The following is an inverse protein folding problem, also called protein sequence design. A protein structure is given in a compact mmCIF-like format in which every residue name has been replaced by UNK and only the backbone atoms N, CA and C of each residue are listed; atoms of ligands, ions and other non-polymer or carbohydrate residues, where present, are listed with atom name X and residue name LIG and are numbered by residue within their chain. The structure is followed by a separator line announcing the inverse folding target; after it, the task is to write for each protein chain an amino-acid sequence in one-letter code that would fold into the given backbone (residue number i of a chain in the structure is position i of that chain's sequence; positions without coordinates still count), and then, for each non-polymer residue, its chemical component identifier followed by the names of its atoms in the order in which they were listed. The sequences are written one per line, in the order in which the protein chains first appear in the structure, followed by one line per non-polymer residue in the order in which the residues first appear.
data_IF_200663078304
#
_entry.id   IF_200663078304
#
_cell.length_a   1.000
_cell.length_b   1.000
_cell.length_c   1.000
_cell.angle_alpha   90.00
_cell.angle_beta   90.00
_cell.angle_gamma   90.00
#
_symmetry.space_group_name_H-M   'P 1'
#
loop_
_entity.id
_entity.type
_entity.pdbx_description
1 polymer ?
#
# COMPACT_ATOMS: atom_id res chain seq x y z
N UNK A 1 -10.65 -18.81 30.50
CA UNK A 1 -11.22 -17.50 29.73
C UNK A 1 -11.35 -17.48 28.27
N UNK A 2 -11.86 -18.24 27.81
CA UNK A 2 -12.49 -18.46 26.23
C UNK A 2 -13.80 -18.05 26.30
N UNK A 3 -14.56 -18.42 27.52
CA UNK A 3 -16.34 -17.97 26.96
C UNK A 3 -16.31 -16.72 28.06
N UNK A 4 -15.68 -15.33 28.39
CA UNK A 4 -15.47 -14.59 28.69
C UNK A 4 -14.88 -13.55 27.41
N UNK A 5 -13.87 -13.74 26.43
CA UNK A 5 -13.51 -13.40 25.36
C UNK A 5 -15.09 -13.72 24.38
N UNK A 6 -15.31 -14.79 24.36
CA UNK A 6 -16.93 -14.56 23.20
C UNK A 6 -17.95 -14.25 23.80
N UNK A 7 -18.17 -14.05 25.19
CA UNK A 7 -18.93 -13.12 25.49
C UNK A 7 -18.77 -11.46 25.47
N UNK A 8 -17.71 -11.25 25.73
CA UNK A 8 -17.02 -9.71 25.19
C UNK A 8 -17.46 -9.38 23.69
N UNK A 9 -17.26 -10.27 23.28
CA UNK A 9 -17.09 -10.53 21.44
C UNK A 9 -18.56 -10.15 21.13
N UNK A 10 -19.43 -10.87 21.54
CA UNK A 10 -21.49 -10.85 21.01
C UNK A 10 -21.41 -9.85 21.70
N UNK A 11 -21.12 -9.01 23.02
CA UNK A 11 -21.52 -8.11 23.87
C UNK A 11 -20.82 -7.02 22.77
N UNK A 12 -20.14 -6.71 22.72
CA UNK A 12 -19.44 -5.08 21.22
C UNK A 12 -20.29 -5.33 20.35
N UNK A 13 -20.73 -7.05 19.30
CA UNK A 13 -21.29 -6.88 18.17
C UNK A 13 -22.30 -6.66 18.38
N UNK A 14 -23.42 -6.59 19.27
CA UNK A 14 -24.58 -6.00 19.87
C UNK A 14 -24.96 -4.83 20.69
N UNK A 15 -23.51 -3.63 20.49
CA UNK A 15 -23.84 -2.65 21.49
C UNK A 15 -23.71 -1.72 19.87
N UNK A 16 -24.65 -0.80 20.00
CA UNK A 16 -24.83 0.21 18.82
C UNK A 16 -24.81 0.27 17.26
N UNK A 17 -25.18 -1.16 16.71
CA UNK A 17 -26.03 -1.36 15.66
C UNK A 17 -27.45 -0.33 15.12
N UNK A 18 -27.07 0.27 14.96
CA UNK A 18 -28.15 0.93 14.32
C UNK A 18 -28.34 0.25 12.78
N UNK A 19 -29.55 0.75 12.43
CA UNK A 19 -30.09 -0.19 11.00
C UNK A 19 -29.25 0.32 9.66
N UNK A 20 -29.42 -0.18 8.67
CA UNK A 20 -28.74 -0.29 7.42
C UNK A 20 -29.44 1.66 6.58
N UNK A 21 -30.29 1.78 7.51
CA UNK A 21 -31.28 2.88 6.73
C UNK A 21 -30.83 4.22 7.15
N UNK A 22 -30.31 3.86 9.28
CA UNK A 22 -29.71 4.97 10.07
C UNK A 22 -28.28 5.28 9.81
N UNK A 23 -28.02 4.64 9.55
CA UNK A 23 -26.50 4.44 9.05
C UNK A 23 -25.85 5.20 7.42
N UNK A 24 -27.22 4.78 6.58
CA UNK A 24 -27.32 5.89 5.17
C UNK A 24 -27.82 7.21 5.62
N UNK A 25 -28.31 7.83 6.69
CA UNK A 25 -29.06 9.01 6.92
C UNK A 25 -27.70 9.81 7.25
N UNK A 26 -26.78 9.04 8.48
CA UNK A 26 -25.61 9.48 9.03
C UNK A 26 -24.50 9.88 8.17
N UNK A 27 -24.69 9.26 6.96
CA UNK A 27 -23.81 9.72 5.98
C UNK A 27 -24.24 10.92 4.96
N UNK A 28 -25.22 10.98 4.43
CA UNK A 28 -26.45 11.97 4.01
C UNK A 28 -26.01 13.48 4.80
N UNK A 29 -26.14 13.15 5.89
CA UNK A 29 -26.18 14.08 6.67
C UNK A 29 -24.92 14.80 7.15
N UNK A 30 -23.50 13.80 6.72
CA UNK A 30 -22.41 14.48 6.90
C UNK A 30 -22.21 15.59 5.36
N UNK A 31 -22.49 14.74 4.68
CA UNK A 31 -23.00 15.80 3.51
C UNK A 31 -23.79 17.27 3.52
N UNK A 32 -24.92 17.11 3.82
CA UNK A 32 -25.36 18.17 3.63
C UNK A 32 -25.22 18.85 4.76
N UNK A 33 -24.48 18.98 5.52
CA UNK A 33 -23.50 20.05 6.91
C UNK A 33 -22.49 20.54 5.67
N UNK A 34 -21.61 19.02 4.84
CA UNK A 34 -20.80 20.10 3.91
C UNK A 34 -21.17 20.91 2.79
N UNK A 35 -22.29 20.61 2.64
CA UNK A 35 -22.86 21.87 1.91
C UNK A 35 -23.58 23.16 2.35
N UNK A 36 -23.93 22.99 3.62
CA UNK A 36 -24.17 24.67 4.24
C UNK A 36 -22.80 25.31 4.90
N UNK A 37 -21.89 24.91 4.22
CA UNK A 37 -20.17 25.80 4.94
C UNK A 37 -20.32 26.29 3.68
N UNK A 38 -19.90 27.59 3.94
CA UNK A 38 -19.89 28.81 3.07
C UNK A 38 -18.54 29.31 2.61
N UNK A 39 -17.18 28.65 3.21
CA UNK A 39 -15.67 28.71 2.63
C UNK A 39 -15.66 27.98 1.56
N UNK A 40 -16.30 26.87 0.97
CA UNK A 40 -15.66 26.00 0.05
C UNK A 40 -15.90 26.73 -1.25
N UNK A 41 -15.34 26.66 -2.30
CA UNK A 41 -15.31 26.61 -3.58
C UNK A 41 -16.42 26.86 -4.53
N UNK A 42 -16.75 27.86 -5.20
CA UNK A 42 -17.66 27.36 -6.19
C UNK A 42 -17.69 26.11 -7.28
N UNK A 43 -16.40 25.33 -7.21
CA UNK A 43 -16.37 24.39 -7.97
C UNK A 43 -16.94 22.81 -7.17
N UNK A 44 -16.23 23.13 -5.89
CA UNK A 44 -16.11 22.25 -4.47
C UNK A 44 -18.24 22.25 -3.91
N UNK A 45 -18.56 23.22 -4.10
CA UNK A 45 -20.06 23.15 -3.74
C UNK A 45 -20.62 22.36 -4.98
N UNK A 46 -20.27 23.04 -6.23
CA UNK A 46 -20.94 21.64 -7.44
C UNK A 46 -20.73 20.43 -7.42
N UNK A 47 -19.33 20.01 -7.19
CA UNK A 47 -19.06 18.73 -6.80
C UNK A 47 -19.90 18.14 -5.93
N UNK A 48 -20.80 18.57 -4.46
CA UNK A 48 -21.19 18.17 -3.74
C UNK A 48 -22.83 17.95 -3.67
N UNK A 49 -23.28 18.93 -4.32
CA UNK A 49 -24.25 18.87 -4.80
C UNK A 49 -24.53 17.86 -6.17
N UNK A 50 -23.57 17.65 -7.16
CA UNK A 50 -23.98 16.56 -7.95
C UNK A 50 -23.84 15.12 -7.09
N UNK A 51 -22.73 15.51 -6.25
CA UNK A 51 -23.24 13.85 -4.88
C UNK A 51 -24.13 13.88 -4.81
N UNK A 52 -24.24 14.57 -3.96
CA UNK A 52 -25.87 14.49 -3.20
C UNK A 52 -26.98 14.18 -3.92
N UNK A 53 -27.04 14.11 -5.17
CA UNK A 53 -28.08 13.96 -5.87
C UNK A 53 -27.97 12.22 -6.43
N UNK A 54 -26.82 12.04 -7.11
CA UNK A 54 -26.28 10.85 -6.74
C UNK A 54 -26.44 9.65 -5.93
N UNK A 55 -26.28 10.52 -4.43
CA UNK A 55 -26.58 9.05 -3.70
C UNK A 55 -28.05 9.49 -3.48
N UNK A 56 -28.47 10.16 -3.53
CA UNK A 56 -30.24 10.09 -3.21
C UNK A 56 -31.33 9.65 -4.08
N UNK A 57 -30.16 9.55 -5.78
CA UNK A 57 -30.73 8.04 -7.07
C UNK A 57 -30.46 7.01 -6.64
N UNK A 58 -29.99 6.97 -5.63
CA UNK A 58 -29.99 5.57 -5.76
C UNK A 58 -31.37 4.65 -5.06
N UNK A 59 -31.86 3.98 -5.91
CA UNK A 59 -33.25 3.39 -5.98
C UNK A 59 -32.76 1.54 -5.94
N UNK A 60 -33.01 1.47 -4.74
CA UNK A 60 -33.24 -0.08 -4.46
C UNK A 60 -34.02 -0.71 -2.62
N UNK A 61 -34.59 -1.68 -3.64
CA UNK A 61 -35.66 -2.02 -2.13
C UNK A 61 -35.03 -2.82 -1.18
N UNK A 62 -33.78 -3.44 -1.51
CA UNK A 62 -33.07 -3.91 -0.61
C UNK A 62 -31.62 -2.39 0.33
N UNK A 63 -32.49 -2.31 1.56
CA UNK A 63 -31.55 -1.30 2.42
C UNK A 63 -29.92 -1.56 2.76
N UNK A 64 -29.48 -2.47 2.80
CA UNK A 64 -28.18 -2.92 3.12
C UNK A 64 -27.20 -2.62 1.52
N UNK A 65 -28.29 -3.23 0.43
CA UNK A 65 -27.36 -2.70 -1.08
C UNK A 65 -27.98 -1.02 -1.26
N UNK A 66 -28.59 -0.66 -0.48
CA UNK A 66 -28.66 0.86 -0.88
C UNK A 66 -27.34 1.59 0.25
N UNK A 67 -27.14 0.89 1.17
CA UNK A 67 -25.73 1.43 2.11
C UNK A 67 -24.78 0.62 1.34
N UNK A 68 -24.84 0.02 0.66
CA UNK A 68 -23.39 -0.56 0.09
C UNK A 68 -23.10 0.12 -1.41
N UNK A 69 -23.75 0.84 -2.00
CA UNK A 69 -23.69 2.00 -3.15
C UNK A 69 -23.35 2.94 -2.55
N UNK A 70 -23.98 3.66 -1.70
CA UNK A 70 -23.80 4.61 -1.20
C UNK A 70 -22.07 4.95 -0.12
N UNK A 71 -21.94 4.23 0.40
CA UNK A 71 -20.69 3.92 0.62
C UNK A 71 -19.58 3.94 -0.34
N UNK A 72 -19.42 2.89 -1.36
CA UNK A 72 -18.94 2.77 -2.86
C UNK A 72 -18.81 4.48 -3.20
N UNK A 73 -19.44 5.10 -3.60
CA UNK A 73 -19.61 6.49 -3.48
C UNK A 73 -18.90 7.46 -2.86
N UNK A 74 -19.22 7.41 -1.91
CA UNK A 74 -18.50 8.17 -0.73
C UNK A 74 -17.17 7.74 -0.50
N UNK A 75 -16.52 6.38 -0.99
CA UNK A 75 -15.17 6.38 -1.42
C UNK A 75 -14.59 6.90 -2.64
N UNK A 76 -15.57 6.98 -3.47
CA UNK A 76 -14.83 7.18 -4.99
C UNK A 76 -15.00 8.90 -4.27
N UNK A 77 -15.90 9.79 -4.04
CA UNK A 77 -15.69 11.32 -3.83
C UNK A 77 -14.74 11.30 -2.87
N UNK A 78 -14.31 10.44 -2.26
CA UNK A 78 -13.45 10.66 -0.97
C UNK A 78 -11.97 10.93 -1.79
N UNK A 79 -11.65 9.87 -2.49
CA UNK A 79 -10.18 9.90 -3.20
C UNK A 79 -9.97 10.73 -4.71
N UNK A 80 -11.53 11.17 -4.83
CA UNK A 80 -10.96 12.45 -5.64
C UNK A 80 -10.95 13.67 -5.18
N UNK A 81 -11.76 13.76 -4.00
CA UNK A 81 -10.92 14.91 -3.61
C UNK A 81 -9.35 15.14 -2.58
N UNK A 82 -8.92 13.71 -2.60
CA UNK A 82 -7.54 13.69 -2.16
C UNK A 82 -6.76 13.65 -3.42
N UNK A 83 -7.21 13.32 -4.41
CA UNK A 83 -6.25 13.58 -5.39
C UNK A 83 -6.45 15.02 -6.07
N UNK A 84 -6.70 15.86 -5.18
CA UNK A 84 -7.06 17.19 -6.32
C UNK A 84 -6.80 18.41 -4.59
N UNK A 85 -6.00 19.02 -5.17
CA UNK A 85 -5.97 20.50 -3.98
C UNK A 85 -6.28 21.27 -3.52
N UNK A 86 -7.31 21.12 -4.86
CA UNK A 86 -8.32 22.31 -5.08
C UNK A 86 -9.63 21.81 -3.63
N UNK A 87 -9.68 20.52 -3.22
CA UNK A 87 -10.45 20.28 -1.76
C UNK A 87 -10.03 20.10 -0.54
N UNK A 88 -9.05 20.66 -0.61
CA UNK A 88 -8.38 20.67 0.96
C UNK A 88 -9.19 21.39 2.19
N UNK A 89 -9.53 22.31 1.81
CA UNK A 89 -10.84 22.40 3.31
C UNK A 89 -11.82 21.55 3.03
N UNK A 90 -12.28 21.02 2.53
CA UNK A 90 -13.71 19.94 2.01
C UNK A 90 -12.79 18.61 3.02
N UNK A 91 -11.85 18.23 2.45
CA UNK A 91 -11.13 17.38 2.56
C UNK A 91 -11.13 16.95 4.49
N UNK A 92 -10.34 18.42 4.95
CA UNK A 92 -10.48 18.22 6.76
C UNK A 92 -11.69 18.68 7.24
N UNK A 93 -13.33 19.37 6.47
CA UNK A 93 -13.88 19.54 7.16
C UNK A 93 -14.43 17.82 7.11
N UNK A 94 -14.40 16.65 6.10
CA UNK A 94 -14.82 15.39 6.35
C UNK A 94 -14.54 14.83 7.27
N UNK A 95 -13.13 15.12 7.57
CA UNK A 95 -12.07 14.18 8.58
C UNK A 95 -12.57 14.81 10.06
N UNK A 96 -12.46 16.22 10.11
CA UNK A 96 -13.17 16.76 11.44
C UNK A 96 -14.51 16.11 11.91
N UNK A 97 -15.83 15.88 10.92
CA UNK A 97 -16.44 15.31 11.27
C UNK A 97 -16.65 13.79 11.20
N UNK A 98 -15.26 13.33 11.50
CA UNK A 98 -15.48 11.66 11.96
C UNK A 98 -15.54 10.61 10.72
N UNK A 99 -15.79 11.55 9.63
CA UNK A 99 -16.25 10.48 8.31
C UNK A 99 -15.29 9.30 7.84
N UNK A 100 -13.78 9.57 8.15
CA UNK A 100 -12.43 8.41 7.54
C UNK A 100 -12.72 7.64 9.14
N UNK A 101 -13.36 8.08 10.39
CA UNK A 101 -13.14 6.95 11.33
C UNK A 101 -14.65 6.25 11.34
N UNK A 102 -15.71 6.86 10.78
CA UNK A 102 -17.23 6.06 10.43
C UNK A 102 -16.75 5.07 9.42
N UNK A 103 -16.48 5.62 8.15
CA UNK A 103 -16.13 4.55 7.19
C UNK A 103 -15.22 3.64 7.05
N UNK A 104 -13.79 4.36 7.71
CA UNK A 104 -12.45 3.36 7.57
C UNK A 104 -11.99 2.86 8.82
N UNK A 105 -12.47 2.91 9.76
CA UNK A 105 -12.02 2.43 11.16
C UNK A 105 -10.67 2.30 11.63
N UNK A 106 -9.94 2.64 12.97
CA UNK A 106 -8.65 2.12 12.83
C UNK A 106 -9.37 0.28 13.39
N UNK A 107 -8.44 -0.75 12.53
CA UNK A 107 -8.84 -1.75 12.87
C UNK A 107 -8.56 -2.47 14.50
N UNK A 108 -9.91 -2.86 15.21
CA UNK A 108 -10.33 -3.15 16.73
C UNK A 108 -9.12 -4.57 16.88
N UNK A 109 -9.30 -5.57 15.69
CA UNK A 109 -8.87 -6.20 15.56
C UNK A 109 -7.18 -6.36 14.77
N UNK A 110 -6.11 -6.29 15.77
CA UNK A 110 -4.31 -6.10 15.20
C UNK A 110 -5.15 -6.99 13.96
N UNK A 111 -5.06 -6.69 12.76
CA UNK A 111 -4.93 -8.39 11.70
C UNK A 111 -4.17 -9.15 12.14
N UNK A 112 -4.88 -10.53 11.50
CA UNK A 112 -4.17 -11.84 12.16
C UNK A 112 -2.75 -11.57 11.72
N UNK A 113 -1.90 -11.79 12.75
CA UNK A 113 -0.21 -11.75 12.52
C UNK A 113 0.12 -12.95 11.64
N UNK A 114 0.82 -12.50 10.38
CA UNK A 114 0.84 -13.45 9.67
C UNK A 114 2.47 -14.24 9.99
N UNK A 115 1.97 -15.46 10.68
CA UNK A 115 2.63 -16.11 10.66
C UNK A 115 3.55 -17.49 9.59
N UNK A 116 3.26 -16.52 8.41
CA UNK A 116 4.26 -16.41 7.09
C UNK A 116 5.65 -16.54 7.05
N UNK A 117 6.41 -17.23 6.27
CA UNK A 117 7.95 -16.92 6.23
C UNK A 117 7.92 -15.24 6.25
N UNK A 118 7.12 -14.49 5.56
CA UNK A 118 7.19 -13.16 5.13
C UNK A 118 8.13 -12.32 6.12
N UNK A 119 7.35 -12.16 7.56
CA UNK A 119 7.98 -11.60 8.67
C UNK A 119 8.91 -12.34 9.51
N UNK A 120 9.94 -13.74 9.31
CA UNK A 120 10.93 -14.16 9.17
C UNK A 120 12.03 -13.50 8.69
N UNK A 121 11.61 -13.41 7.25
CA UNK A 121 12.48 -13.09 6.01
C UNK A 121 12.52 -11.61 6.21
N UNK A 122 12.01 -10.51 6.69
CA UNK A 122 11.98 -9.76 7.33
C UNK A 122 12.68 -8.75 8.16
N UNK A 123 12.92 -9.84 9.78
CA UNK A 123 14.17 -10.24 10.81
C UNK A 123 15.24 -10.09 10.19
N UNK A 124 14.96 -11.10 9.46
CA UNK A 124 16.53 -11.87 9.25
C UNK A 124 17.08 -10.66 7.97
N UNK A 125 16.52 -9.98 7.29
CA UNK A 125 16.85 -8.57 6.30
C UNK A 125 17.42 -7.94 7.29
N UNK A 126 17.06 -7.26 8.48
CA UNK A 126 17.34 -6.46 9.55
C UNK A 126 18.80 -6.90 10.19
N UNK A 127 18.32 -8.43 10.53
CA UNK A 127 19.72 -9.24 11.13
C UNK A 127 20.60 -8.50 10.04
N UNK A 128 20.78 -9.11 8.69
CA UNK A 128 21.84 -8.50 7.80
C UNK A 128 22.16 -7.37 7.92
N UNK A 129 21.22 -6.72 8.08
CA UNK A 129 22.03 -5.18 8.14
C UNK A 129 22.97 -4.88 9.12
N UNK A 130 22.28 -5.59 10.34
CA UNK A 130 23.66 -5.77 11.59
C UNK A 130 25.07 -6.21 11.25
N UNK A 131 24.78 -7.46 10.95
CA UNK A 131 25.70 -8.14 10.45
C UNK A 131 27.19 -7.14 9.43
N UNK A 132 26.33 -6.62 8.54
CA UNK A 132 26.77 -5.72 7.43
C UNK A 132 27.84 -4.96 7.80
N UNK A 133 26.74 -4.21 9.19
CA UNK A 133 27.64 -2.90 9.92
C UNK A 133 28.99 -3.45 10.81
N UNK A 134 28.95 -4.61 11.40
CA UNK A 134 30.03 -5.43 11.98
C UNK A 134 31.59 -6.00 10.99
N UNK A 135 30.38 -6.03 9.74
CA UNK A 135 31.76 -6.42 8.68
C UNK A 135 32.52 -5.54 8.12
N UNK A 136 31.63 -3.97 8.18
CA UNK A 136 32.22 -2.25 7.83
C UNK A 136 33.10 -1.94 8.73
N UNK A 137 32.87 -1.98 10.00
CA UNK A 137 33.74 -1.70 11.25
C UNK A 137 34.75 -2.60 11.33
N UNK A 138 34.86 -3.96 11.44
CA UNK A 138 35.97 -5.16 10.78
C UNK A 138 36.35 -5.02 9.45
N UNK A 139 36.26 -4.23 8.52
CA UNK A 139 37.25 -3.87 7.16
C UNK A 139 38.18 -2.54 7.73
N UNK A 140 37.26 -1.53 8.19
CA UNK A 140 38.16 -0.30 8.59
C UNK A 140 38.63 -0.31 9.60
N UNK A 141 38.97 -1.19 10.78
CA UNK A 141 40.01 -1.53 11.67
C UNK A 141 40.96 -2.35 10.72
N UNK A 142 40.68 -3.41 10.53
CA UNK A 142 41.61 -4.10 9.24
C UNK A 142 42.90 -2.93 8.19
N UNK A 143 41.91 -2.12 7.94
CA UNK A 143 42.62 -1.51 7.24
C UNK A 143 43.69 -0.01 7.62
N UNK A 144 42.59 0.57 8.71
CA UNK A 144 43.37 1.21 9.83
C UNK A 144 45.03 0.86 10.01
N UNK A 145 44.70 -0.58 10.96
CA UNK A 145 45.47 -1.20 11.77
C UNK A 145 47.07 -1.74 11.05
N UNK A 146 46.97 -1.66 9.56
CA UNK A 146 47.99 -2.41 9.01
C UNK A 146 47.84 -3.96 9.10
N UNK A 147 46.96 -4.36 9.13
CA UNK A 147 46.76 -5.83 9.25
C UNK A 147 47.63 -6.70 8.41
N UNK A 148 47.80 -8.28 8.67
CA UNK A 148 48.42 -8.87 7.94
C UNK A 148 47.43 -9.45 6.60
N UNK A 149 48.21 -9.32 5.39
CA UNK A 149 47.52 -9.80 4.13
C UNK A 149 46.40 -9.99 3.99
N UNK A 150 46.58 -11.76 4.29
CA UNK A 150 45.51 -12.55 4.22
C UNK A 150 44.41 -12.23 5.12
N UNK A 151 44.29 -11.08 6.52
CA UNK A 151 43.03 -10.71 6.90
C UNK A 151 42.60 -9.81 6.32
N UNK A 152 43.61 -8.75 5.53
CA UNK A 152 43.21 -7.87 4.80
C UNK A 152 42.17 -8.31 3.71
N UNK A 153 42.50 -9.06 2.91
CA UNK A 153 41.75 -10.37 2.05
C UNK A 153 40.43 -10.56 2.24
N UNK A 154 40.30 -10.98 3.35
CA UNK A 154 39.43 -11.57 3.83
C UNK A 154 37.79 -10.33 4.35
N UNK A 155 38.92 -9.26 5.23
CA UNK A 155 37.98 -8.04 5.38
C UNK A 155 37.30 -7.40 4.00
N UNK A 156 38.20 -7.34 2.68
CA UNK A 156 37.53 -7.18 1.53
C UNK A 156 36.62 -7.52 1.06
N UNK A 157 36.31 -8.66 1.49
CA UNK A 157 35.23 -10.07 0.83
C UNK A 157 34.37 -9.39 1.68
N UNK A 158 34.11 -9.33 2.97
CA UNK A 158 33.23 -9.39 4.01
C UNK A 158 32.88 -7.92 3.48
N UNK A 159 33.16 -6.87 3.43
CA UNK A 159 32.98 -5.87 2.82
C UNK A 159 32.29 -5.32 1.97
N UNK A 160 32.57 -5.91 0.70
CA UNK A 160 31.94 -6.18 -0.28
C UNK A 160 30.87 -6.72 -0.50
N UNK A 161 30.57 -7.92 0.35
CA UNK A 161 29.28 -8.48 0.79
C UNK A 161 27.92 -7.73 1.45
N UNK A 162 28.97 -6.98 2.81
CA UNK A 162 28.12 -6.22 3.32
C UNK A 162 27.60 -4.97 2.40
N UNK A 163 28.73 -4.29 1.52
CA UNK A 163 27.97 -3.07 0.74
C UNK A 163 26.80 -3.62 0.01
N UNK A 164 27.01 -4.78 -0.75
CA UNK A 164 26.20 -5.05 -1.88
C UNK A 164 24.62 -5.34 -0.88
N UNK A 165 24.99 -6.56 -0.12
CA UNK A 165 24.06 -6.55 0.77
C UNK A 165 22.76 -5.17 1.12
N UNK A 166 23.64 -4.40 1.41
CA UNK A 166 23.20 -2.98 1.75
C UNK A 166 22.27 -2.30 0.60
N UNK A 167 23.15 -2.38 -0.59
CA UNK A 167 22.70 -1.65 -1.46
C UNK A 167 21.75 -2.01 -1.99
N UNK A 168 21.30 -3.34 -1.97
CA UNK A 168 19.94 -4.10 -2.60
C UNK A 168 19.07 -3.75 -1.58
N UNK A 169 19.39 -4.28 -0.15
CA UNK A 169 18.02 -3.50 0.88
C UNK A 169 17.59 -2.16 0.58
N UNK A 170 18.79 -1.27 0.54
CA UNK A 170 18.21 0.45 0.35
C UNK A 170 17.48 0.15 -1.07
N UNK A 171 17.91 0.00 -2.43
CA UNK A 171 17.05 -0.12 -3.65
C UNK A 171 15.31 -0.69 -2.99
N UNK A 172 15.64 -1.96 -2.11
CA UNK A 172 14.48 -2.84 -2.01
C UNK A 172 13.01 -1.51 -1.13
N UNK A 173 13.72 -1.04 -0.21
CA UNK A 173 13.38 0.15 0.73
C UNK A 173 12.94 1.16 0.09
N UNK A 174 13.48 1.98 -0.61
CA UNK A 174 13.09 2.84 -1.87
C UNK A 174 12.19 2.79 -2.15
N UNK A 175 12.23 1.32 -3.47
CA UNK A 175 11.37 1.20 -4.15
C UNK A 175 10.39 1.00 -3.25
N UNK A 176 9.74 0.29 -2.35
CA UNK A 176 8.34 -0.05 -1.62
C UNK A 176 7.77 1.12 -0.94
N UNK A 177 9.18 2.14 -0.46
CA UNK A 177 8.66 3.41 -0.43
C UNK A 177 7.78 4.62 -1.42
N UNK A 178 8.34 4.15 -2.29
CA UNK A 178 7.43 4.60 -3.73
C UNK A 178 6.30 4.22 -4.50
N UNK A 179 6.77 2.38 -3.77
CA UNK A 179 5.00 2.07 -3.89
C UNK A 179 3.79 2.21 -3.00
N UNK A 180 4.07 2.26 -1.98
CA UNK A 180 3.08 2.53 -1.00
C UNK A 180 2.46 3.88 -0.80
N UNK A 181 3.60 4.68 -1.34
CA UNK A 181 2.97 5.95 -1.20
C UNK A 181 2.17 6.38 -2.88
N UNK A 182 2.59 5.08 -3.95
CA UNK A 182 1.85 5.33 -4.97
C UNK A 182 0.25 4.81 -4.69
N UNK A 183 0.49 3.30 -4.37
CA UNK A 183 -1.07 2.84 -3.52
C UNK A 183 -0.57 1.56 -2.62
N UNK A 184 -1.29 2.01 -1.56
CA UNK A 184 -1.06 1.33 -0.22
C UNK A 184 -1.51 0.12 -0.24
N UNK A 185 -2.95 -0.09 -0.91
CA UNK A 185 -3.26 -1.01 -0.86
C UNK A 185 -2.69 -2.41 -1.74
N UNK A 186 -1.94 -2.35 -2.42
CA UNK A 186 -1.20 -3.17 -2.94
C UNK A 186 -0.59 -3.65 -1.80
N UNK A 187 0.03 -3.35 -0.82
CA UNK A 187 0.53 -4.38 -0.09
C UNK A 187 -0.14 -4.56 1.20
N UNK A 188 -1.65 -4.13 1.37
CA UNK A 188 -2.12 -4.62 2.43
C UNK A 188 -3.50 -5.76 2.08
N UNK A 189 -3.60 -5.51 0.65
CA UNK A 189 -4.50 -6.91 0.18
C UNK A 189 -3.24 -8.04 -0.68
N UNK A 190 -2.10 -7.83 -0.28
CA UNK A 190 -1.21 -8.45 -0.64
C UNK A 190 -1.11 -8.27 -2.27
N UNK A 191 0.00 -9.26 -2.78
CA UNK A 191 0.13 -9.38 -4.26
C UNK A 191 -0.51 -10.80 -4.80
N UNK A 192 -0.60 -11.76 -3.77
CA UNK A 192 -1.01 -13.07 -3.72
C UNK A 192 -2.06 -13.32 -3.06
N UNK A 193 -2.85 -14.44 -3.63
CA UNK A 193 -3.97 -14.97 -2.75
C UNK A 193 -3.94 -15.30 -1.09
N UNK A 194 -2.48 -15.79 -1.04
CA UNK A 194 -2.45 -16.33 0.47
C UNK A 194 -1.98 -15.79 1.37
N UNK A 195 -1.36 -13.84 0.77
CA UNK A 195 -0.45 -12.85 1.56
C UNK A 195 -1.58 -12.05 2.09
N UNK A 196 -1.74 -12.15 3.58
CA UNK A 196 -2.17 -10.47 4.43
C UNK A 196 -1.13 -10.10 4.72
N UNK A 197 -1.41 -8.59 5.64
CA UNK A 197 -0.51 -7.48 5.35
C UNK A 197 0.89 -7.76 6.18
N UNK A 198 1.83 -7.73 5.97
CA UNK A 198 3.11 -8.13 6.27
C UNK A 198 2.89 -7.70 7.77
N UNK A 199 2.70 -6.13 8.18
CA UNK A 199 2.52 -5.53 9.76
C UNK A 199 1.01 -4.99 9.98
N UNK A 200 1.04 -4.78 11.31
CA UNK A 200 -0.39 -4.31 11.20
C UNK A 200 -0.80 -3.02 11.55
N UNK A 201 -0.64 -2.31 10.46
CA UNK A 201 -0.25 -0.75 10.32
C UNK A 201 -1.04 -0.49 8.89
N UNK A 202 -1.58 0.52 8.69
CA UNK A 202 -1.78 1.08 7.52
C UNK A 202 -1.08 2.70 7.23
N UNK A 203 0.27 2.58 8.09
CA UNK A 203 1.54 3.43 7.46
C UNK A 203 2.09 3.17 6.62
N UNK A 204 2.06 4.19 5.41
CA UNK A 204 2.98 3.67 4.46
C UNK A 204 4.17 3.45 4.34
N UNK A 205 5.20 4.38 4.98
CA UNK A 205 6.18 4.20 5.47
C UNK A 205 6.78 3.24 6.07
N UNK A 206 6.00 2.68 6.98
CA UNK A 206 6.50 1.16 8.25
C UNK A 206 6.12 0.00 7.24
N UNK A 207 5.02 0.25 6.38
CA UNK A 207 4.73 -1.22 5.60
C UNK A 207 5.92 -1.08 4.36
N UNK A 208 6.14 0.51 3.22
CA UNK A 208 7.09 0.16 2.99
C UNK A 208 8.86 0.06 2.98
N UNK A 209 8.78 -0.02 3.71
CA UNK A 209 10.31 -0.63 5.02
C UNK A 209 9.97 -1.72 4.93
N UNK A 210 9.47 -2.20 5.97
CA UNK A 210 8.84 -4.05 5.87
C UNK A 210 8.87 -4.06 4.77
N UNK A 211 8.11 -3.95 4.00
CA UNK A 211 7.73 -4.73 2.29
C UNK A 211 9.07 -5.02 1.75
N UNK A 212 9.89 -3.80 1.54
CA UNK A 212 11.29 -3.30 0.89
C UNK A 212 12.18 -4.13 1.59
N UNK A 213 12.52 -4.48 2.71
CA UNK A 213 13.18 -5.39 3.56
C UNK A 213 12.85 -6.99 3.17
N UNK A 214 11.89 -7.25 3.33
CA UNK A 214 11.19 -8.48 3.20
C UNK A 214 12.02 -9.21 1.78
N UNK A 215 11.38 -8.47 1.04
CA UNK A 215 10.99 -8.69 -1.03
C UNK A 215 12.64 -8.49 -1.03
N UNK A 216 13.23 -8.57 -0.67
CA UNK A 216 15.16 -7.92 -1.10
C UNK A 216 15.81 -8.90 -0.63
N UNK A 217 15.31 -9.13 0.54
CA UNK A 217 16.43 -10.35 1.65
C UNK A 217 17.00 -11.17 0.85
N UNK A 218 16.42 -11.98 0.08
CA UNK A 218 16.85 -13.49 -0.23
C UNK A 218 17.71 -13.32 -1.71
N UNK A 219 17.04 -12.20 -2.47
CA UNK A 219 18.43 -11.75 -3.79
C UNK A 219 19.28 -11.04 -2.85
N UNK A 220 19.22 -10.30 -2.16
CA UNK A 220 20.28 -9.38 -1.94
C UNK A 220 21.34 -10.22 -1.24
N UNK A 221 20.71 -11.54 -0.28
CA UNK A 221 21.96 -12.62 0.72
C UNK A 221 22.51 -13.00 -0.60
N UNK A 222 21.93 -13.85 -1.47
CA UNK A 222 22.49 -14.50 -3.02
C UNK A 222 23.86 -13.40 -3.64
N UNK A 223 23.20 -12.29 -3.99
CA UNK A 223 24.43 -11.07 -3.88
C UNK A 223 25.48 -10.61 -3.57
N UNK A 224 25.05 -10.77 -2.20
CA UNK A 224 26.63 -9.95 -1.41
C UNK A 224 26.93 -11.62 -1.13
N UNK A 225 26.89 -12.81 -0.98
CA UNK A 225 27.73 -14.27 -1.27
C UNK A 225 28.35 -13.78 -2.53
N UNK A 226 27.80 -13.92 -3.53
CA UNK A 226 28.34 -13.73 -4.95
C UNK A 226 29.78 -12.99 -4.91
N UNK A 227 29.32 -11.34 -4.50
CA UNK A 227 30.00 -10.28 -4.25
C UNK A 227 31.56 -10.65 -3.78
N UNK A 228 30.77 -11.32 -2.34
CA UNK A 228 31.84 -11.70 -1.28
C UNK A 228 33.03 -12.55 -1.94
N UNK A 229 32.63 -13.61 -2.29
CA UNK A 229 33.81 -14.77 -3.14
C UNK A 229 33.85 -14.18 -3.87
N UNK A 230 33.59 -13.23 -4.69
CA UNK A 230 34.49 -12.54 -6.06
C UNK A 230 35.54 -12.07 -5.23
N UNK A 231 35.14 -10.84 -4.66
CA UNK A 231 36.29 -9.86 -3.85
C UNK A 231 37.36 -10.12 -3.14
N UNK A 232 37.10 -11.80 -2.42
CA UNK A 232 37.80 -12.04 -1.77
C UNK A 232 38.76 -12.72 -2.56
N UNK A 233 38.38 -13.66 -3.70
CA UNK A 233 39.48 -14.10 -5.04
C UNK A 233 40.21 -13.20 -5.17
N UNK A 234 39.77 -11.99 -5.85
CA UNK A 234 40.19 -11.01 -6.71
C UNK A 234 41.03 -10.03 -5.81
N UNK A 235 40.96 -9.80 -4.46
CA UNK A 235 41.65 -9.06 -3.71
C UNK A 235 43.23 -9.95 -2.95
N UNK A 236 42.89 -11.33 -3.61
CA UNK A 236 44.23 -12.43 -2.96
C UNK A 236 45.33 -11.89 -3.76
N UNK A 237 44.71 -11.39 -5.25
CA UNK A 237 46.00 -11.08 -6.36
C UNK A 237 46.19 -9.82 -6.57
N UNK A 238 45.09 -8.40 -6.53
CA UNK A 238 45.21 -7.51 -6.85
C UNK A 238 44.26 -6.56 -5.43
N UNK A 239 44.84 -4.69 -5.86
CA UNK A 239 44.11 -4.39 -5.09
C UNK A 239 42.46 -3.90 -5.68
N UNK A 240 41.28 -4.31 -4.57
CA UNK A 240 40.36 -4.02 -4.70
C UNK A 240 40.05 -2.80 -5.23
N UNK A 241 38.71 -2.65 -6.02
CA UNK A 241 38.31 -1.32 -6.70
C UNK A 241 37.58 -1.17 -5.67
N UNK A 242 37.54 -0.96 -4.70
CA UNK A 242 36.31 -0.80 -3.21
C UNK A 242 35.74 0.73 -3.42
N UNK A 243 36.25 1.59 -4.42
CA UNK A 243 35.41 2.30 -4.81
C UNK A 243 34.06 2.85 -5.99
N UNK A 244 34.29 1.40 -6.37
CA UNK A 244 33.03 1.23 -7.07
C UNK A 244 31.59 1.31 -5.97
N UNK A 245 31.37 0.26 -4.50
CA UNK A 245 30.53 0.28 -3.48
C UNK A 245 29.67 1.60 -3.42
N UNK A 246 30.55 2.90 -3.46
CA UNK A 246 30.17 3.75 -3.07
C UNK A 246 29.14 4.49 -4.51
N UNK A 247 29.01 4.23 -5.66
CA UNK A 247 29.01 4.19 -6.75
C UNK A 247 27.68 3.71 -7.19
N UNK A 248 27.85 2.17 -6.53
CA UNK A 248 26.51 1.54 -6.39
C UNK A 248 25.51 1.53 -5.28
N UNK A 249 25.99 1.92 -4.41
CA UNK A 249 25.06 2.65 -3.08
C UNK A 249 24.27 4.05 -3.71
N UNK A 250 24.77 4.59 -4.48
CA UNK A 250 24.16 6.07 -4.93
C UNK A 250 23.13 5.73 -6.02
N UNK A 251 23.65 4.28 -6.61
CA UNK A 251 22.96 4.31 -8.08
C UNK A 251 21.70 3.58 -8.16
N UNK A 252 21.51 2.38 -6.49
CA UNK A 252 20.88 1.57 -5.81
C UNK A 252 19.53 2.18 -5.98
N UNK A 253 19.24 3.39 -4.70
CA UNK A 253 18.13 4.59 -4.95
C UNK A 253 17.87 5.25 -6.34
N UNK A 254 18.61 5.58 -7.11
CA UNK A 254 18.45 5.74 -8.63
C UNK A 254 17.21 5.10 -9.34
N UNK A 255 18.07 4.06 -9.88
CA UNK A 255 17.54 2.71 -10.39
C UNK A 255 15.92 2.60 -9.68
N UNK A 256 15.66 2.93 -8.49
CA UNK A 256 14.27 2.70 -7.81
C UNK A 256 13.33 3.60 -8.62
N UNK A 257 13.69 5.24 -8.24
CA UNK A 257 13.25 6.18 -9.36
C UNK A 257 13.15 6.07 -10.82
N UNK A 258 13.89 5.16 -11.20
CA UNK A 258 13.48 4.59 -12.20
C UNK A 258 12.64 4.23 -12.56
N UNK A 259 12.38 3.11 -11.61
CA UNK A 259 11.18 2.33 -11.32
C UNK A 259 9.71 2.56 -11.15
N UNK A 260 10.03 4.08 -10.39
CA UNK A 260 8.77 4.77 -10.02
C UNK A 260 8.24 5.64 -11.38
N UNK A 261 9.17 6.24 -12.18
CA UNK A 261 8.76 6.90 -13.56
C UNK A 261 8.26 6.01 -14.55
N UNK A 262 8.96 4.70 -14.80
CA UNK A 262 8.28 3.68 -15.34
C UNK A 262 6.88 3.25 -14.90
N UNK A 263 6.67 3.24 -13.75
CA UNK A 263 5.12 2.66 -12.94
C UNK A 263 4.10 3.70 -13.00
N UNK A 264 4.73 4.65 -13.11
CA UNK A 264 3.55 6.16 -13.36
C UNK A 264 3.15 6.07 -14.93
N UNK A 265 4.48 5.43 -15.54
CA UNK A 265 3.84 5.90 -17.84
C UNK A 265 2.77 4.65 -17.52
N UNK A 266 2.77 3.60 -16.44
CA UNK A 266 2.36 2.12 -16.37
C UNK A 266 0.66 2.21 -16.21
N UNK A 267 0.83 3.13 -14.99
CA UNK A 267 -0.68 4.07 -14.13
C UNK A 267 -1.27 4.92 -15.63
N UNK A 268 -0.76 5.78 -16.33
CA UNK A 268 -1.48 6.42 -17.08
C UNK A 268 -2.17 5.61 -18.53
N UNK A 269 -0.83 4.31 -19.25
CA UNK A 269 -1.73 3.68 -19.83
C UNK A 269 -2.31 2.83 -19.44
N UNK A 270 -2.57 2.65 -18.25
CA UNK A 270 -4.31 1.49 -17.67
C UNK A 270 -5.20 2.32 -17.91
N UNK A 271 -4.60 3.29 -16.96
CA UNK A 271 -6.34 4.30 -16.92
C UNK A 271 -6.62 4.95 -18.08
N UNK A 272 -5.83 5.00 -19.22
CA UNK A 272 -5.99 5.25 -20.46
C UNK A 272 -7.18 4.13 -21.07
N UNK A 273 -6.65 2.81 -20.55
CA UNK A 273 -6.94 1.96 -21.54
C UNK A 273 -8.48 1.06 -21.07
N UNK A 274 -9.60 1.41 -22.05
CA UNK A 274 -10.84 0.57 -22.14
C UNK A 274 -10.75 -1.08 -21.77
N UNK A 275 -9.85 -1.52 -21.66
CA UNK A 275 -9.81 -3.10 -21.13
C UNK A 275 -10.02 -2.83 -19.32
N UNK A 276 -10.64 -3.96 -18.53
CA UNK A 276 -11.17 -3.88 -18.27
C UNK A 276 -10.20 -4.19 -17.07
N UNK A 277 -10.08 -2.92 -15.91
CA UNK A 277 -8.47 -3.14 -15.02
C UNK A 277 -8.77 -4.66 -13.46
N UNK A 278 -8.94 -5.95 -14.12
CA UNK A 278 -9.22 -6.47 -13.67
C UNK A 278 -8.35 -8.38 -13.78
N UNK A 279 -7.36 -7.92 -14.45
CA UNK A 279 -6.53 -9.12 -15.00
C UNK A 279 -5.45 -9.62 -13.74
N UNK A 280 -6.16 -10.68 -13.21
CA UNK A 280 -4.88 -11.45 -12.34
C UNK A 280 -5.06 -11.33 -10.76
N UNK A 281 -6.39 -10.56 -10.23
CA UNK A 281 -6.72 -10.09 -9.12
C UNK A 281 -7.83 -11.01 -8.74
N UNK A 282 -7.72 -11.66 -7.54
CA UNK A 282 -8.94 -12.65 -6.88
C UNK A 282 -10.15 -11.73 -6.45
N UNK A 283 -11.01 -12.65 -6.55
CA UNK A 283 -11.88 -11.91 -5.23
C UNK A 283 -12.32 -11.06 -4.35
N UNK A 284 -11.40 -11.58 -3.67
CA UNK A 284 -11.00 -10.49 -2.16
C UNK A 284 -10.05 -9.22 -2.90
N UNK A 285 -9.53 -9.35 -3.31
CA UNK A 285 -8.15 -8.30 -3.95
C UNK A 285 -9.15 -7.40 -4.80
N UNK A 286 -10.48 -7.45 -5.24
CA UNK A 286 -11.31 -6.92 -6.41
C UNK A 286 -12.26 -6.30 -5.48
N UNK A 287 -12.47 -6.88 -4.04
CA UNK A 287 -13.39 -6.26 -2.91
C UNK A 287 -12.87 -4.86 -2.26
N UNK A 288 -10.94 -5.70 -2.07
CA UNK A 288 -10.63 -4.61 -1.52
C UNK A 288 -10.29 -3.20 -2.14
N UNK A 289 -10.07 -3.46 -3.00
CA UNK A 289 -9.74 -2.57 -4.24
C UNK A 289 -11.39 -1.37 -4.12
N UNK A 290 -12.31 -2.15 -4.78
CA UNK A 290 -13.61 -1.00 -4.53
C UNK A 290 -13.75 -0.25 -3.29
N UNK A 291 -13.29 -0.67 -1.95
CA UNK A 291 -13.04 -0.11 -1.14
C UNK A 291 -11.75 1.06 -0.87
N UNK A 292 -10.55 1.11 -1.35
CA UNK A 292 -8.93 1.22 -0.71
C UNK A 292 -8.80 2.06 -2.23
N UNK A 293 -9.38 1.50 -3.33
CA UNK A 293 -8.60 2.16 -4.62
C UNK A 293 -10.10 2.20 -5.68
N UNK A 294 -11.21 2.85 -5.03
CA UNK A 294 -12.18 3.25 -5.46
C UNK A 294 -12.41 3.98 -6.94
N UNK A 295 -11.42 4.73 -7.55
CA UNK A 295 -11.21 5.10 -8.70
C UNK A 295 -10.37 4.56 -10.07
N UNK A 296 -10.20 4.95 -10.95
CA UNK A 296 -9.78 3.81 -12.03
C UNK A 296 -8.10 4.14 -12.38
N UNK A 297 -7.79 5.66 -11.86
CA UNK A 297 -6.34 5.85 -11.78
C UNK A 297 -6.03 5.40 -10.65
N UNK A 298 -6.76 5.32 -9.27
CA UNK A 298 -5.93 4.15 -8.36
C UNK A 298 -5.43 2.46 -8.51
N UNK A 299 -6.60 2.29 -8.93
CA UNK A 299 -6.78 0.51 -9.92
C UNK A 299 -5.59 0.99 -10.66
N UNK A 300 -5.69 1.55 -11.52
CA UNK A 300 -4.41 1.39 -12.80
C UNK A 300 -2.79 1.68 -12.24
N UNK A 301 -2.94 2.64 -10.85
CA UNK A 301 -1.54 2.49 -9.99
C UNK A 301 -1.18 1.18 -9.42
N UNK A 302 -2.44 0.62 -8.68
CA UNK A 302 -2.10 -1.04 -8.18
C UNK A 302 -1.55 -1.33 -9.08
N UNK A 303 -1.77 -1.71 -10.08
CA UNK A 303 -1.41 -3.04 -11.47
C UNK A 303 -0.09 -2.37 -11.84
N UNK A 304 0.08 -0.88 -12.26
CA UNK A 304 1.25 -0.71 -12.01
C UNK A 304 2.52 -0.85 -11.25
N UNK A 305 2.01 -1.24 -10.23
CA UNK A 305 3.13 -1.52 -8.77
C UNK A 305 3.63 -2.85 -9.03
N UNK A 306 2.71 -3.89 -10.15
CA UNK A 306 3.43 -5.25 -10.17
C UNK A 306 3.94 -5.17 -11.36
N UNK A 307 3.96 -4.32 -12.51
CA UNK A 307 4.97 -4.11 -13.32
C UNK A 307 6.08 -3.60 -12.70
N UNK A 308 6.51 -2.61 -11.79
CA UNK A 308 7.19 -1.95 -11.14
C UNK A 308 8.34 -3.26 -10.43
N UNK A 309 7.56 -4.21 -9.47
CA UNK A 309 7.95 -5.15 -9.07
C UNK A 309 8.37 -6.09 -10.18
N UNK A 310 7.92 -6.37 -11.20
CA UNK A 310 8.47 -7.15 -12.17
C UNK A 310 9.96 -6.78 -12.78
N UNK A 311 10.18 -5.16 -12.72
CA UNK A 311 11.15 -4.41 -13.58
C UNK A 311 12.27 -5.21 -12.29
N UNK A 312 11.85 -4.44 -10.91
CA UNK A 312 12.98 -5.11 -9.87
C UNK A 312 13.35 -6.30 -10.17
N UNK A 313 12.35 -7.42 -10.34
CA UNK A 313 12.95 -8.85 -10.50
C UNK A 313 13.36 -9.33 -12.15
N UNK A 314 13.71 -8.04 -12.66
CA UNK A 314 14.27 -8.71 -14.34
C UNK A 314 15.70 -7.89 -14.37
N UNK A 315 15.23 -6.16 -14.14
CA UNK A 315 16.31 -5.47 -14.64
C UNK A 315 17.46 -5.21 -13.47
N UNK A 316 16.93 -5.58 -12.07
CA UNK A 316 18.23 -4.89 -11.31
C UNK A 316 19.12 -6.03 -10.57
N UNK A 317 18.72 -7.36 -10.92
CA UNK A 317 20.03 -8.51 -10.97
C UNK A 317 20.82 -8.32 -12.36
N UNK A 318 20.30 -7.67 -13.34
CA UNK A 318 21.38 -7.77 -14.70
C UNK A 318 22.08 -6.38 -14.54
N UNK A 319 21.72 -5.55 -13.63
CA UNK A 319 22.26 -4.22 -13.10
C UNK A 319 23.81 -4.61 -12.20
N UNK A 320 23.35 -5.70 -11.11
CA UNK A 320 23.87 -6.34 -10.07
C UNK A 320 25.09 -7.09 -11.14
N UNK A 321 24.59 -7.68 -12.00
CA UNK A 321 25.82 -8.89 -12.79
C UNK A 321 27.19 -7.84 -13.64
N UNK A 322 26.68 -6.45 -14.19
CA UNK A 322 27.18 -5.81 -14.40
C UNK A 322 27.99 -5.28 -13.54
N UNK A 323 27.36 -4.72 -12.65
CA UNK A 323 28.11 -3.78 -11.39
C UNK A 323 29.30 -4.95 -10.56
N UNK A 324 29.22 -6.12 -10.90
CA UNK A 324 30.18 -7.03 -10.44
C UNK A 324 31.31 -7.27 -11.63
N UNK A 325 30.88 -7.43 -12.40
CA UNK A 325 31.92 -7.51 -14.08
C UNK A 325 32.36 -6.08 -13.63
N UNK A 326 32.43 -5.34 -13.52
CA UNK A 326 33.02 -3.96 -13.15
C UNK A 326 34.13 -3.87 -11.89
N UNK A 327 34.07 -4.08 -11.35
CA UNK A 327 34.18 -4.63 -9.65
C UNK A 327 35.71 -5.57 -10.06
N UNK A 328 35.23 -6.74 -10.56
CA UNK A 328 36.23 -7.70 -10.83
C UNK A 328 37.36 -7.30 -11.95
N UNK A 329 37.00 -6.48 -12.98
CA UNK A 329 38.04 -5.65 -14.17
C UNK A 329 38.37 -5.26 -13.66
N UNK A 330 37.95 -3.87 -13.38
CA UNK A 330 38.67 -2.19 -12.43
C UNK A 330 39.68 -3.05 -11.44
N UNK A 331 39.41 -4.00 -10.78
CA UNK A 331 40.78 -4.30 -9.76
C UNK A 331 41.75 -5.26 -10.43
N UNK A 332 41.25 -5.93 -11.82
CA UNK A 332 42.05 -6.98 -12.63
C UNK A 332 43.12 -5.84 -13.37
N UNK A 333 42.74 -4.61 -13.83
CA UNK A 333 43.18 -3.49 -14.54
C UNK A 333 43.91 -2.42 -13.53
N UNK A 334 44.12 -2.53 -12.05
CA UNK A 334 44.24 -1.49 -11.27
C UNK A 334 45.77 -0.60 -11.32
N UNK A 335 46.43 -1.79 -12.19
CA UNK A 335 48.45 -1.19 -12.38
C UNK A 335 48.23 0.08 -13.40
N UNK A 336 46.82 0.11 -13.99
CA UNK A 336 46.57 0.94 -14.85
C UNK A 336 46.03 2.20 -14.86
N UNK A 337 45.55 2.28 -13.54
CA UNK A 337 44.21 3.11 -12.92
C UNK A 337 45.29 3.95 -12.49
N UNK A 338 44.46 5.60 -12.27
CA UNK A 338 45.32 6.46 -11.38
C UNK A 338 45.75 6.41 -9.91
N UNK A 339 46.84 6.45 -9.61
CA UNK A 339 47.02 6.13 -8.68
C UNK A 339 46.46 6.74 -6.87
N UNK A 340 45.57 8.12 -7.51
CA UNK A 340 44.89 8.42 -6.60
C UNK A 340 43.54 7.88 -5.71
N UNK A 341 43.06 6.77 -6.96
CA UNK A 341 41.66 6.28 -6.78
C UNK A 341 42.26 5.05 -6.00
N UNK A 342 43.68 4.54 -5.71
CA UNK A 342 44.26 3.83 -4.51
C UNK A 342 44.58 4.72 -3.67
N UNK A 343 44.26 5.95 -3.06
CA UNK A 343 44.55 6.59 -2.00
C UNK A 343 43.69 5.65 -0.78
N UNK A 344 44.43 6.41 1.15
CA UNK A 344 43.73 5.22 1.80
C UNK A 344 42.21 6.02 1.92
N UNK A 345 41.93 7.67 1.45
CA UNK A 345 40.48 8.27 1.35
C UNK A 345 39.77 7.46 0.75
N UNK A 346 40.30 7.63 -0.72
CA UNK A 346 39.33 6.48 -1.99
C UNK A 346 38.93 5.53 -1.70
N UNK A 347 39.73 4.66 -0.94
CA UNK A 347 39.40 3.24 -0.68
C UNK A 347 39.01 2.64 0.54
N UNK A 348 39.41 3.66 1.39
CA UNK A 348 38.94 3.05 2.87
C UNK A 348 37.99 4.15 3.49
N UNK A 349 38.51 5.28 3.51
CA UNK A 349 37.28 6.14 4.21
C UNK A 349 35.89 6.14 3.47
N UNK A 350 35.79 6.90 2.13
CA UNK A 350 34.58 6.81 1.83
C UNK A 350 33.90 6.12 1.41
N UNK A 351 34.32 4.56 0.71
CA UNK A 351 33.39 3.50 1.19
C UNK A 351 32.80 3.24 2.45
N UNK A 352 33.90 3.25 3.36
CA UNK A 352 33.40 2.98 4.45
C UNK A 352 32.34 3.55 5.23
N UNK A 353 32.42 5.14 4.75
CA UNK A 353 31.31 6.38 5.46
C UNK A 353 30.27 5.92 4.45
N UNK A 354 30.08 5.56 3.18
CA UNK A 354 28.84 5.27 2.47
C UNK A 354 28.07 4.44 2.96
N UNK A 355 28.92 3.19 2.89
CA UNK A 355 28.31 1.90 3.73
C UNK A 355 27.85 2.61 4.69
N UNK A 356 28.43 2.71 5.65
CA UNK A 356 28.06 3.25 7.10
C UNK A 356 26.59 4.64 7.18
N UNK A 357 26.78 5.19 6.26
CA UNK A 357 25.05 5.95 6.20
C UNK A 357 24.08 5.38 6.30
N UNK A 358 24.22 4.45 4.77
CA UNK A 358 23.43 3.73 4.15
C UNK A 358 23.01 2.58 5.48
N UNK A 359 23.82 2.26 6.42
CA UNK A 359 23.91 1.43 7.88
C UNK A 359 22.33 2.19 8.61
N UNK A 360 23.26 3.34 8.96
CA UNK A 360 22.22 3.99 9.99
C UNK A 360 21.05 4.58 9.16
N UNK A 361 20.89 4.82 8.08
CA UNK A 361 19.61 4.84 7.68
C UNK A 361 18.59 4.02 7.43
N UNK A 362 19.23 2.58 7.33
CA UNK A 362 18.51 1.75 7.39
C UNK A 362 17.89 0.78 8.70
N UNK A 363 18.67 1.45 9.81
CA UNK A 363 18.74 1.34 11.14
C UNK A 363 17.72 2.05 11.57
N UNK A 364 17.64 3.30 11.32
CA UNK A 364 16.75 4.44 11.82
C UNK A 364 15.64 4.27 10.58
N UNK A 365 15.21 3.69 9.83
CA UNK A 365 13.99 3.05 9.68
C UNK A 365 13.46 1.81 10.02
N UNK A 366 14.05 1.11 10.27
CA UNK A 366 14.18 -0.42 11.08
C UNK A 366 13.35 0.03 11.75
N UNK A 367 13.97 1.29 13.49
CA UNK A 367 13.04 1.34 14.68
C UNK A 367 12.27 2.41 13.94
N UNK A 368 11.80 3.11 12.97
CA UNK A 368 10.18 4.06 12.43
C UNK A 368 9.53 2.76 12.54
N UNK A 369 9.62 1.52 11.51
CA UNK A 369 8.70 0.46 11.45
C UNK A 369 8.63 0.08 12.59
N UNK A 370 9.17 -0.66 13.55
CA UNK A 370 9.14 -1.05 14.90
C UNK A 370 8.17 -0.19 15.90
N UNK A 371 8.50 0.79 15.69
CA UNK A 371 8.15 1.97 16.50
C UNK A 371 6.28 1.90 16.21
N UNK A 372 5.75 1.64 15.00
CA UNK A 372 4.86 2.10 13.54
C UNK A 372 4.06 0.72 13.68
N UNK A 373 4.75 -0.03 13.96
CA UNK A 373 3.77 -1.59 13.24
C UNK A 373 2.75 -1.66 13.55
N UNK A 374 2.35 -1.33 14.85
CA UNK A 374 0.46 -1.69 15.35
C UNK A 374 0.02 -0.20 15.11
N UNK A 375 0.71 0.79 14.54
CA UNK A 375 -0.03 2.45 14.61
C UNK A 375 -0.94 2.43 13.46
N UNK A 376 -2.25 2.64 13.79
CA UNK A 376 -3.34 3.25 12.34
C UNK A 376 -3.21 4.77 12.53
N UNK A 377 -3.01 5.31 11.16
CA UNK A 377 -3.48 6.65 10.65
C UNK A 377 -4.76 7.04 9.94
N UNK A 378 -5.26 7.64 10.22
CA UNK A 378 -6.52 7.91 9.08
C UNK A 378 -6.55 8.44 8.22
N UNK A 379 -6.51 7.30 7.44
CA UNK A 379 -6.43 7.19 6.02
C UNK A 379 -7.95 6.10 5.66
N UNK A 380 -7.76 6.04 4.16
CA UNK A 380 -8.96 4.75 3.35
C UNK A 380 -8.31 3.22 3.62
N UNK A 381 -7.08 3.05 3.78
CA UNK A 381 -6.14 1.72 3.98
C UNK A 381 -7.09 1.18 4.91
N UNK A 382 -7.54 0.23 4.79
CA UNK A 382 -8.01 -0.90 5.81
C UNK A 382 -7.39 -1.99 6.00
N UNK A 383 -7.37 -2.51 6.77
CA UNK A 383 -6.37 -3.92 7.85
C UNK A 383 -7.60 -4.89 8.00
N UNK A 384 -8.83 -4.98 7.76
CA UNK A 384 -9.49 -6.11 8.54
C UNK A 384 -9.93 -6.42 7.28
N UNK A 385 -9.71 -7.04 6.42
CA UNK A 385 -10.97 -8.54 5.60
C UNK A 385 -10.13 -9.12 6.18
N UNK A 386 -10.99 -9.90 7.20
CA UNK A 386 -11.11 -11.70 6.87
C UNK A 386 -11.72 -12.34 5.62
N UNK A 387 -11.39 -13.37 5.23
CA UNK A 387 -11.80 -14.23 3.69
C UNK A 387 -13.45 -14.67 4.47
N UNK A 388 -13.78 -14.58 5.57
CA UNK A 388 -15.27 -15.66 6.00
C UNK A 388 -15.95 -14.23 6.48
N UNK A 389 -15.49 -12.83 6.13
CA UNK A 389 -16.56 -12.02 6.64
C UNK A 389 -16.90 -10.68 5.94
N UNK A 390 -15.93 -10.56 5.33
CA UNK A 390 -15.99 -9.55 3.98
C UNK A 390 -17.42 -9.12 3.20
N UNK A 391 -18.20 -10.65 3.07
CA UNK A 391 -19.42 -10.35 2.92
C UNK A 391 -20.43 -10.14 3.73
N UNK A 392 -20.20 -10.18 4.48
CA UNK A 392 -21.44 -9.79 5.78
C UNK A 392 -21.34 -8.55 6.77
N UNK A 393 -20.09 -7.92 6.80
CA UNK A 393 -20.03 -6.61 7.36
C UNK A 393 -18.73 -5.50 6.70
N UNK A 394 -18.49 -5.85 5.86
CA UNK A 394 -17.37 -5.24 5.21
C UNK A 394 -18.07 -3.38 4.82
N UNK A 395 -19.92 -3.84 4.97
CA UNK A 395 -20.41 -2.46 4.32
C UNK A 395 -21.34 -1.96 5.38
N UNK A 396 -20.93 -2.22 6.59
CA UNK A 396 -21.32 -1.83 7.80
C UNK A 396 -20.51 -0.28 8.52
N UNK A 397 -21.07 0.69 8.34
CA UNK A 397 -20.13 2.28 9.29
C UNK A 397 -19.56 1.43 10.51
N UNK A 398 -18.69 1.89 10.57
CA UNK A 398 -18.07 2.05 12.32
C UNK A 398 -18.24 3.19 13.04
N UNK A 399 -19.46 2.80 13.77
CA UNK A 399 -19.92 3.92 14.63
C UNK A 399 -20.30 4.14 16.47
N UNK A 400 -19.39 2.22 16.67
CA UNK A 400 -18.96 2.31 18.42
C UNK A 400 -18.26 3.10 18.97
N UNK A 401 -17.23 3.98 17.93
CA UNK A 401 -16.56 4.83 18.94
C UNK A 401 -16.98 6.58 18.81
N UNK A 402 -17.66 6.26 18.03
CA UNK A 402 -18.29 7.78 17.74
C UNK A 402 -19.97 8.06 17.78
N UNK A 403 -20.63 7.46 18.74
CA UNK A 403 -21.49 7.51 19.41
C UNK A 403 -21.81 8.47 19.49
N UNK A 404 -21.60 9.44 20.31
CA UNK A 404 -22.16 10.61 20.68
C UNK A 404 -22.14 11.65 19.21
N UNK A 405 -21.29 11.59 18.09
CA UNK A 405 -21.30 11.96 16.74
C UNK A 405 -22.49 11.95 16.14
N UNK A 406 -22.83 10.56 15.87
CA UNK A 406 -23.70 9.87 15.52
C UNK A 406 -25.24 10.54 15.94
N UNK A 407 -25.54 10.54 17.07
CA UNK A 407 -26.36 11.26 18.00
C UNK A 407 -26.62 12.41 17.87
N UNK A 408 -25.76 13.26 17.78
CA UNK A 408 -25.89 14.77 17.19
C UNK A 408 -26.01 14.83 16.26
N UNK A 409 -25.69 14.23 15.20
CA UNK A 409 -25.49 14.33 13.58
C UNK A 409 -27.47 13.58 13.53
N UNK A 410 -27.78 12.75 14.61
CA UNK A 410 -29.41 12.77 14.21
C UNK A 410 -30.40 13.56 15.09
N UNK A 411 -30.41 14.22 15.89
CA UNK A 411 -30.98 15.24 16.77
C UNK A 411 -30.87 16.46 15.64
N UNK A 412 -29.94 16.76 14.61
CA UNK A 412 -30.18 17.65 13.80
C UNK A 412 -30.98 17.40 12.63
N UNK A 413 -30.92 16.12 12.51
CA UNK A 413 -31.98 15.25 11.44
C UNK A 413 -33.59 15.70 11.54
N UNK A 414 -33.61 15.28 12.93
CA UNK A 414 -35.11 15.80 13.57
C UNK A 414 -35.33 16.85 13.78
N UNK A 415 -34.11 18.21 14.72
CA UNK A 415 -34.45 19.63 13.76
C UNK A 415 -34.94 19.68 12.59
N UNK A 416 -34.74 19.55 11.60
CA UNK A 416 -34.79 20.25 10.48
C UNK A 416 -35.84 19.56 9.97
N UNK A 417 -36.45 18.25 10.15
CA UNK A 417 -37.89 17.81 9.52
C UNK A 417 -39.08 18.53 10.22
N UNK A 418 -38.67 18.92 11.69
CA UNK A 418 -39.40 19.65 12.36
C UNK A 418 -39.73 20.80 11.41
N UNK A 419 -38.77 21.56 11.26
CA UNK A 419 -38.55 22.95 10.61
C UNK A 419 -39.78 22.74 9.16
N UNK A 420 -38.85 22.02 8.30
CA UNK A 420 -39.79 21.98 7.14
C UNK A 420 -40.98 21.64 7.44
N UNK A 421 -42.16 21.16 8.39
CA UNK A 421 -43.19 20.71 8.79
C UNK A 421 -43.89 21.88 9.02
N UNK A 422 -42.79 23.07 9.52
CA UNK A 422 -43.27 24.46 10.00
C UNK A 422 -43.41 25.08 8.68
N UNK A 423 -42.60 25.28 7.73
CA UNK A 423 -42.76 25.80 6.92
C UNK A 423 -43.68 25.63 5.59
N UNK A 424 -44.32 23.90 5.54
CA UNK A 424 -45.00 23.33 4.88
C UNK A 424 -46.41 23.44 5.33
N UNK A 425 -47.02 24.78 6.31
CA UNK A 425 -48.43 25.11 6.56
C UNK A 425 -48.86 26.19 5.77
N UNK A 426 -48.13 26.30 4.37
CA UNK A 426 -48.79 27.48 3.51
C UNK A 426 -48.95 26.84 2.00
N UNK A 427 -48.37 25.45 2.17
CA UNK A 427 -49.01 24.31 0.56
C UNK A 427 -49.99 23.33 1.25
N UNK A 428 -51.18 23.78 -0.21
CA UNK A 428 -52.61 23.37 -0.32
C UNK A 428 -52.20 21.85 -0.93
N UNK A 429 -52.44 21.23 -0.30
CA UNK A 429 -52.58 19.91 -0.86
C UNK A 429 -54.21 19.50 -1.87
N UNK A 430 -54.42 20.15 -3.00
CA UNK A 430 -55.66 20.20 -3.48
C UNK A 430 -55.89 20.20 -5.00
N UNK A 431 -55.09 18.89 -5.47
CA UNK A 431 -55.24 18.46 -6.81
C UNK A 431 -54.23 17.56 -7.27
N UNK A 432 -54.48 15.83 -7.11
CA UNK A 432 -54.92 14.79 -8.26
C UNK A 432 -55.23 13.40 -7.55
N UNK A 433 -56.79 13.23 -7.30
CA UNK A 433 -57.32 12.03 -7.40
C UNK A 433 -58.47 12.12 -8.44
N UNK A 434 -57.64 11.08 -9.79
CA UNK A 434 -58.41 10.26 -10.85
C UNK A 434 -57.28 10.69 -12.36
N UNK A 435 -57.20 9.24 -12.39
CA UNK A 435 -57.18 8.68 -13.34
C UNK A 435 -56.21 6.95 -13.79
N UNK A 436 -56.33 5.99 -13.21
CA UNK A 436 -56.80 5.07 -14.46
C UNK A 436 -56.00 4.81 -15.13
N UNK A 437 -55.48 3.93 -15.63
CA UNK A 437 -55.95 2.04 -15.45
C UNK A 437 -54.84 1.08 -16.69
N UNK A 438 -54.52 0.11 -16.45
CA UNK A 438 -54.55 -1.17 -17.38
C UNK A 438 -53.43 -0.34 -18.35
N UNK A 439 -51.83 -1.02 -18.13
CA UNK A 439 -51.42 -1.64 -19.10
C UNK A 439 -51.06 -3.06 -18.87
N UNK A 440 -51.35 -4.40 -19.93
CA UNK A 440 -50.84 -5.82 -19.67
C UNK A 440 -49.60 -6.06 -19.60
N UNK A 441 -48.91 -7.15 -18.83
CA UNK A 441 -47.91 -8.15 -19.38
C UNK A 441 -47.78 -8.16 -20.77
N UNK A 442 -46.51 -8.45 -21.05
CA UNK A 442 -45.63 -8.99 -21.96
C UNK A 442 -44.19 -9.94 -21.36
N UNK A 443 -44.11 -10.69 -21.73
CA UNK A 443 -43.46 -11.83 -21.53
C UNK A 443 -41.98 -11.47 -22.56
N UNK A 444 -41.05 -11.29 -21.87
CA UNK A 444 -39.57 -11.84 -23.03
C UNK A 444 -38.77 -12.84 -22.63
N UNK A 445 -38.46 -13.64 -23.12
CA UNK A 445 -37.71 -14.86 -22.70
C UNK A 445 -35.91 -14.51 -23.30
N UNK A 446 -35.07 -14.81 -22.91
CA UNK A 446 -33.69 -15.56 -22.98
C UNK A 446 -32.73 -14.49 -23.62
N UNK A 447 -31.50 -14.55 -23.10
CA UNK A 447 -30.60 -15.38 -23.24
C UNK A 447 -29.04 -15.29 -22.49
N UNK A 448 -29.15 -17.00 -22.36
CA UNK A 448 -28.58 -17.39 -21.41
C UNK A 448 -27.21 -17.95 -22.62
N UNK A 449 -26.41 -17.70 -22.45
CA UNK A 449 -25.15 -18.01 -23.23
C UNK A 449 -24.01 -19.40 -22.14
N UNK A 450 -24.23 -20.72 -22.77
CA UNK A 450 -23.83 -22.03 -22.17
C UNK A 450 -22.04 -21.84 -22.41
N UNK A 451 -21.57 -20.91 -23.38
CA UNK A 451 -20.35 -21.40 -23.48
C UNK A 451 -18.77 -19.77 -22.99
N UNK A 452 -19.74 -19.65 -21.81
CA UNK A 452 -18.77 -19.08 -20.83
C UNK A 452 -18.28 -19.83 -19.77
N UNK A 453 -18.96 -20.82 -19.61
CA UNK A 453 -18.69 -21.99 -18.55
C UNK A 453 -17.61 -22.72 -19.04
N UNK A 454 -17.74 -23.32 -20.27
CA UNK A 454 -16.24 -24.08 -21.01
C UNK A 454 -15.19 -22.97 -20.89
N UNK A 455 -15.05 -21.81 -20.83
CA UNK A 455 -13.53 -21.54 -20.90
C UNK A 455 -13.47 -21.26 -19.47
N UNK A 456 -14.30 -21.30 -18.24
CA UNK A 456 -13.89 -21.53 -17.10
C UNK A 456 -13.09 -22.77 -16.55
N UNK A 457 -13.79 -23.70 -16.93
CA UNK A 457 -12.73 -24.73 -16.80
C UNK A 457 -11.44 -25.48 -17.69
N UNK A 458 -11.41 -24.50 -18.49
CA UNK A 458 -9.91 -24.35 -19.24
C UNK A 458 -9.13 -23.04 -18.94
N UNK A 459 -9.22 -22.78 -18.06
CA UNK A 459 -8.20 -22.05 -17.01
C UNK A 459 -8.21 -22.44 -15.78
N UNK A 460 -8.73 -23.18 -15.13
CA UNK A 460 -8.56 -24.15 -13.91
C UNK A 460 -7.10 -25.05 -14.42
N UNK A 461 -7.14 -25.50 -14.98
CA UNK A 461 -6.41 -26.26 -15.31
C UNK A 461 -4.70 -26.04 -15.83
N UNK A 462 -4.86 -24.87 -16.19
CA UNK A 462 -3.82 -23.82 -16.17
C UNK A 462 -2.60 -23.65 -15.08
N UNK A 463 -3.59 -23.09 -13.90
CA UNK A 463 -3.05 -22.61 -13.02
C UNK A 463 -2.82 -24.05 -12.04
N UNK A 464 -2.93 -25.14 -12.31
CA UNK A 464 -1.79 -26.26 -10.98
C UNK A 464 -0.79 -26.53 -11.92
N UNK A 465 -0.53 -25.97 -12.38
CA UNK A 465 0.68 -26.02 -13.57
C UNK A 465 1.86 -25.49 -13.09
N UNK A 466 2.07 -24.10 -11.98
CA UNK A 466 2.64 -23.03 -11.73
C UNK A 466 3.57 -22.70 -10.17
N UNK A 467 4.13 -24.17 -9.93
CA UNK A 467 4.70 -23.43 -8.43
C UNK A 467 5.81 -23.36 -8.44
N UNK A 468 6.49 -22.03 -7.65
CA UNK A 468 7.35 -21.32 -6.96
C UNK A 468 7.74 -21.25 -5.42
#
# INVERSE_FOLDING_TARGET
MGKTKEKLQKSMDSYGKISATEQYLVLLNIVDQAKRQTDFSKETAAKLNNFSAEIRSIETQNQEEKLKRAMIAFNRLIAEIENNDKHQKLLQFLKDKGLYRILYHNAKMKGIEDDSGLKTVMKAGFIGIGLSALAVIFFALVTMLAAPFWLVVIASGLFAAAATFVAAILYGVVNDLFATHSNLAYFLLGHQPQQNSLLQTNDPVAQGVAWGVAATFGPALIAAIVFGIAATITAGFVPLATFVFPVMLIAMPLIAVGAEIYARKKAREYADSERGLWVGSNFYQQQGLEVMSPTREERAAWYANSDRNLFGFTKVPLIGVAALATVCTLSGVSMFLPAVLFSTVVMSVVPVAAVGVAIVALLALGIYTYVNRNKQIDNRSKLDFSSDNVSEHAWELYLEEDMHLVQELQATTESSLVSEKEDDSHFDFGLLSRRTSDVELSDSDSDYDPDMQENFEREKVKEEGCVF
#
